data_IF_740724253056
#
_entry.id   IF_740724253056
#
_cell.length_a   1.000
_cell.length_b   1.000
_cell.length_c   1.000
_cell.angle_alpha   90.00
_cell.angle_beta   90.00
_cell.angle_gamma   90.00
#
_symmetry.space_group_name_H-M   'P 1'
#
loop_
_entity.id
_entity.type
_entity.pdbx_description
1 polymer ?
#
# COMPACT_ATOMS: atom_id res chain seq x y z
N UNK A 1 8.41 -18.26 -8.46
CA UNK A 1 9.39 -17.75 -7.82
C UNK A 1 10.51 -18.15 -6.53
N UNK A 2 11.19 -19.27 -6.15
CA UNK A 2 11.30 -19.81 -5.50
C UNK A 2 12.89 -19.74 -5.27
N UNK A 3 13.74 -20.31 -6.59
CA UNK A 3 14.75 -20.65 -7.25
C UNK A 3 15.34 -18.88 -7.96
N UNK A 4 15.07 -17.85 -8.40
CA UNK A 4 15.65 -16.86 -8.19
C UNK A 4 16.00 -15.81 -6.78
N UNK A 5 15.05 -16.51 -6.11
CA UNK A 5 15.88 -15.48 -4.66
C UNK A 5 16.99 -16.70 -3.88
N UNK A 6 16.96 -17.68 -4.33
CA UNK A 6 18.41 -18.53 -3.88
C UNK A 6 19.46 -18.52 -4.25
N UNK A 7 19.56 -17.89 -5.58
CA UNK A 7 20.72 -17.34 -6.10
C UNK A 7 21.23 -15.88 -5.80
N UNK A 8 20.44 -15.06 -5.59
CA UNK A 8 20.67 -13.89 -5.20
C UNK A 8 21.41 -14.13 -3.51
N UNK A 9 20.95 -14.58 -2.39
CA UNK A 9 21.89 -15.64 -1.42
C UNK A 9 23.27 -15.95 -1.47
N UNK A 10 23.72 -16.61 -2.53
CA UNK A 10 24.81 -17.37 -2.70
C UNK A 10 25.68 -15.85 -3.15
N UNK A 11 25.09 -15.22 -3.82
CA UNK A 11 26.22 -14.32 -3.83
C UNK A 11 26.91 -12.88 -3.05
N UNK A 12 25.91 -13.27 -1.82
CA UNK A 12 25.91 -12.42 -0.70
C UNK A 12 27.46 -12.88 0.35
N UNK A 13 28.03 -13.84 0.24
CA UNK A 13 28.77 -14.16 1.28
C UNK A 13 30.16 -13.91 0.44
N UNK A 14 30.25 -12.91 0.05
CA UNK A 14 31.51 -12.20 -0.95
C UNK A 14 31.42 -10.62 -0.47
N UNK A 15 31.41 -9.79 0.13
CA UNK A 15 31.71 -8.24 0.39
C UNK A 15 31.89 -8.40 1.67
N UNK A 16 33.64 -8.59 1.88
CA UNK A 16 34.63 -8.45 3.24
C UNK A 16 34.60 -6.53 2.62
N UNK A 17 34.57 -5.22 3.61
CA UNK A 17 34.65 -4.15 3.19
C UNK A 17 34.49 -2.64 3.70
N UNK A 18 33.47 -2.92 4.22
CA UNK A 18 32.99 -1.21 4.78
C UNK A 18 33.41 -1.26 5.81
N UNK A 19 34.08 0.19 5.86
CA UNK A 19 35.08 0.47 7.52
C UNK A 19 34.19 0.49 8.55
N UNK A 20 34.01 -0.60 9.57
CA UNK A 20 33.25 -0.60 10.60
C UNK A 20 33.40 0.71 11.68
N UNK A 21 32.01 1.76 11.59
CA UNK A 21 32.10 2.50 12.24
C UNK A 21 31.30 1.91 13.59
N UNK A 22 31.30 2.40 14.94
CA UNK A 22 31.24 1.35 15.79
C UNK A 22 30.21 2.20 16.77
N UNK A 23 29.51 1.66 17.68
CA UNK A 23 28.38 2.74 17.84
C UNK A 23 28.88 4.07 19.41
N UNK A 24 30.03 3.79 18.86
CA UNK A 24 30.59 5.28 19.52
C UNK A 24 30.85 6.24 19.13
N UNK A 25 30.89 6.31 17.52
CA UNK A 25 30.79 6.91 16.99
C UNK A 25 29.07 7.55 16.86
N UNK A 26 28.59 6.72 16.96
CA UNK A 26 26.82 7.60 16.81
C UNK A 26 26.86 7.93 18.44
N UNK A 27 27.26 7.80 19.11
CA UNK A 27 27.12 8.30 20.31
C UNK A 27 27.57 9.95 20.20
N UNK A 28 28.68 10.17 19.62
CA UNK A 28 29.29 11.73 19.31
C UNK A 28 28.56 12.55 18.35
N UNK A 29 28.37 11.75 17.00
CA UNK A 29 27.77 12.56 15.63
C UNK A 29 25.64 12.72 15.57
N UNK A 30 25.34 11.56 17.05
CA UNK A 30 24.07 11.39 16.69
C UNK A 30 23.28 13.03 17.13
N UNK A 31 22.54 13.47 16.84
CA UNK A 31 21.17 14.07 17.56
C UNK A 31 20.88 14.06 19.45
N UNK A 32 21.14 15.04 20.05
CA UNK A 32 21.23 14.73 21.32
C UNK A 32 20.15 14.27 21.97
N UNK A 33 18.95 13.88 21.45
CA UNK A 33 17.87 13.50 22.06
C UNK A 33 18.36 11.92 21.89
N UNK A 34 18.91 11.23 20.62
CA UNK A 34 18.99 10.55 20.57
C UNK A 34 19.85 9.62 21.32
N UNK A 35 21.08 10.48 21.32
CA UNK A 35 22.54 9.78 22.27
C UNK A 35 21.73 9.32 23.84
N UNK A 36 21.16 10.54 24.16
CA UNK A 36 20.38 10.73 25.63
C UNK A 36 19.69 9.19 26.16
N UNK A 37 18.20 8.68 24.82
CA UNK A 37 18.16 7.50 24.44
C UNK A 37 19.00 6.15 24.61
N UNK A 38 20.11 6.43 23.72
CA UNK A 38 20.96 5.52 23.77
C UNK A 38 21.81 5.17 24.86
N UNK A 39 22.23 5.84 26.14
CA UNK A 39 23.03 5.96 26.71
C UNK A 39 21.95 5.55 27.89
N UNK A 40 20.64 5.89 27.94
CA UNK A 40 19.84 5.34 29.27
C UNK A 40 20.02 3.73 29.35
N UNK A 41 19.34 3.61 28.07
CA UNK A 41 19.09 2.26 27.48
C UNK A 41 20.47 1.16 27.54
N UNK A 42 21.83 1.62 27.59
CA UNK A 42 22.59 0.69 27.41
C UNK A 42 23.50 0.90 29.43
N UNK A 43 22.98 1.52 29.86
CA UNK A 43 23.03 1.91 31.30
C UNK A 43 21.52 -0.24 32.33
N UNK A 44 21.02 0.31 30.99
CA UNK A 44 20.07 -1.09 31.81
C UNK A 44 20.56 -2.44 31.45
N UNK A 45 20.40 -3.37 32.81
CA UNK A 45 20.86 -4.63 32.60
C UNK A 45 20.84 -5.51 31.38
N UNK A 46 19.22 -5.20 30.75
CA UNK A 46 19.41 -6.51 29.72
C UNK A 46 20.50 -5.87 28.28
N UNK A 47 20.93 -4.90 28.41
CA UNK A 47 22.24 -4.36 27.13
C UNK A 47 23.08 -3.94 27.55
N UNK A 48 23.58 -3.73 28.78
CA UNK A 48 24.65 -3.52 29.41
C UNK A 48 26.05 -4.32 28.64
N UNK A 49 27.20 -4.33 28.52
CA UNK A 49 28.11 -4.88 27.86
C UNK A 49 27.79 -5.63 26.60
N UNK A 50 26.74 -5.32 25.70
CA UNK A 50 26.54 -6.06 24.62
C UNK A 50 27.01 -5.73 23.41
N UNK A 51 28.28 -6.75 22.59
CA UNK A 51 28.64 -6.23 21.21
C UNK A 51 27.69 -5.72 20.46
N UNK A 52 28.45 -4.99 19.23
CA UNK A 52 27.59 -4.15 18.28
C UNK A 52 26.91 -5.03 17.72
N UNK A 53 27.68 -6.80 17.01
CA UNK A 53 26.72 -7.37 16.15
C UNK A 53 25.39 -7.82 16.93
N UNK A 54 25.63 -8.11 18.50
CA UNK A 54 24.82 -8.52 19.50
C UNK A 54 23.21 -7.48 19.28
N UNK A 55 23.72 -6.15 19.86
CA UNK A 55 22.76 -5.21 19.41
C UNK A 55 21.81 -5.10 18.27
N UNK A 56 22.49 -4.85 17.27
CA UNK A 56 22.14 -4.69 15.92
C UNK A 56 20.77 -6.05 15.38
N UNK A 57 21.02 -7.17 16.31
CA UNK A 57 20.57 -8.09 15.71
C UNK A 57 19.31 -8.53 16.83
N UNK A 58 19.08 -7.44 18.35
CA UNK A 58 18.65 -7.71 19.13
C UNK A 58 16.70 -7.10 18.70
N UNK A 59 16.17 -7.53 18.89
CA UNK A 59 14.60 -7.10 18.72
C UNK A 59 14.31 -6.23 19.88
N UNK A 60 14.42 -6.35 21.33
CA UNK A 60 14.52 -5.87 22.58
C UNK A 60 14.97 -4.68 22.50
N UNK A 61 15.96 -4.87 22.27
CA UNK A 61 17.19 -3.02 21.65
C UNK A 61 16.17 -2.13 20.71
N UNK A 62 15.80 -2.51 20.07
CA UNK A 62 15.45 -1.47 18.17
C UNK A 62 13.52 -1.38 19.46
N UNK A 63 12.89 -2.13 19.90
CA UNK A 63 11.59 -1.67 20.17
C UNK A 63 11.22 -0.40 20.98
N UNK A 64 13.02 -0.71 22.45
CA UNK A 64 13.07 0.08 23.49
C UNK A 64 13.46 1.25 22.83
N UNK A 65 14.63 1.68 22.40
CA UNK A 65 14.93 2.61 21.60
C UNK A 65 14.14 2.91 21.06
N UNK A 66 13.30 2.63 19.75
CA UNK A 66 11.75 3.37 18.95
C UNK A 66 10.72 3.81 19.86
N UNK A 67 11.21 3.30 21.79
CA UNK A 67 9.86 3.93 22.04
C UNK A 67 10.44 5.41 22.80
N UNK A 68 11.60 5.30 23.46
CA UNK A 68 12.69 6.49 23.23
C UNK A 68 12.62 7.46 21.88
N UNK A 69 12.74 7.12 21.18
CA UNK A 69 12.83 8.14 20.07
C UNK A 69 11.69 8.54 19.57
N UNK A 70 10.35 7.61 19.91
CA UNK A 70 9.09 8.47 19.67
C UNK A 70 8.88 9.24 20.84
N UNK A 71 8.95 9.18 22.05
CA UNK A 71 8.90 9.95 22.95
C UNK A 71 9.11 11.29 22.70
N UNK A 72 10.55 11.19 22.59
CA UNK A 72 12.02 12.39 23.09
C UNK A 72 12.42 13.35 21.58
N UNK A 73 12.43 12.73 20.51
CA UNK A 73 12.52 13.14 19.69
C UNK A 73 11.94 13.69 18.38
N UNK A 74 12.16 14.42 17.21
CA UNK A 74 11.22 14.75 16.21
C UNK A 74 11.69 13.38 14.77
N UNK A 75 11.09 13.65 14.38
CA UNK A 75 10.36 12.33 13.00
C UNK A 75 11.90 12.53 12.21
N UNK A 76 12.68 13.84 12.25
CA UNK A 76 13.71 14.09 11.71
C UNK A 76 15.06 13.80 11.84
N UNK A 77 15.17 13.76 13.73
CA UNK A 77 16.24 13.28 14.23
C UNK A 77 15.98 11.78 14.62
N UNK A 78 15.00 11.08 14.38
CA UNK A 78 14.83 9.61 14.28
C UNK A 78 15.03 8.99 13.65
N UNK A 79 15.05 9.64 11.93
CA UNK A 79 15.28 8.86 10.56
C UNK A 79 16.86 9.55 10.37
N UNK A 80 17.66 10.28 11.06
CA UNK A 80 19.34 10.81 10.91
C UNK A 80 19.61 9.57 11.73
N UNK A 81 19.10 9.33 13.03
CA UNK A 81 19.73 8.39 14.18
C UNK A 81 19.58 6.99 13.51
N UNK A 82 18.07 6.26 12.74
CA UNK A 82 17.96 5.29 11.86
C UNK A 82 19.16 5.25 10.90
N UNK A 83 19.54 6.15 10.42
CA UNK A 83 20.27 6.11 8.88
C UNK A 83 21.75 5.98 9.28
N UNK A 84 22.58 6.50 10.64
CA UNK A 84 23.56 5.96 10.96
C UNK A 84 23.92 5.25 11.85
N UNK A 85 22.78 4.43 12.88
CA UNK A 85 22.69 3.27 13.29
C UNK A 85 22.59 1.75 12.16
N UNK A 86 22.21 2.36 11.37
CA UNK A 86 21.61 1.30 10.04
C UNK A 86 23.33 1.03 9.42
N UNK A 87 23.95 2.24 8.96
CA UNK A 87 25.12 2.22 8.81
C UNK A 87 26.08 1.22 9.52
N UNK A 88 25.82 1.78 10.62
CA UNK A 88 27.05 0.62 12.06
C UNK A 88 26.52 -0.67 11.95
N UNK A 89 25.47 -0.71 11.58
CA UNK A 89 24.59 -2.55 11.17
C UNK A 89 25.04 -3.06 9.98
N UNK A 90 25.40 -2.67 9.44
CA UNK A 90 25.90 -2.97 7.97
C UNK A 90 24.81 -2.96 7.03
N UNK A 91 23.50 -2.18 7.39
CA UNK A 91 22.38 -2.30 6.82
C UNK A 91 22.45 -1.99 5.70
N UNK A 92 22.25 -2.51 4.06
CA UNK A 92 22.08 -1.36 3.26
C UNK A 92 20.84 -0.49 2.84
N UNK A 93 20.76 0.34 2.15
CA UNK A 93 19.93 1.01 1.58
C UNK A 93 18.80 0.10 0.75
N UNK A 94 17.72 -0.14 0.69
CA UNK A 94 17.02 -0.68 -0.33
C UNK A 94 16.34 0.27 -0.87
N UNK A 95 16.34 0.08 -2.38
CA UNK A 95 16.40 0.67 -3.67
C UNK A 95 15.52 -0.49 -4.21
N UNK A 96 14.14 -0.11 -4.26
CA UNK A 96 13.02 -1.20 -5.17
C UNK A 96 12.46 0.00 -6.29
N UNK A 97 13.08 1.19 -6.86
CA UNK A 97 12.53 2.00 -7.24
C UNK A 97 12.32 1.34 -9.21
N UNK A 98 13.24 0.96 -9.27
CA UNK A 98 13.41 -0.12 -10.56
C UNK A 98 12.62 -1.32 -11.01
N UNK A 99 11.98 -1.53 -9.70
CA UNK A 99 11.29 -3.37 -9.38
C UNK A 99 9.80 -2.33 -9.83
N UNK A 100 9.50 -0.78 -9.04
CA UNK A 100 7.89 -0.41 -8.82
C UNK A 100 7.76 -0.18 -9.84
N UNK A 101 8.52 0.91 -10.60
CA UNK A 101 8.93 1.47 -11.88
C UNK A 101 8.31 0.44 -13.01
N UNK A 102 8.93 -0.72 -13.60
CA UNK A 102 8.49 -1.85 -14.44
C UNK A 102 7.46 -2.37 -13.87
N UNK A 103 6.91 -2.83 -12.19
CA UNK A 103 5.56 -3.54 -12.31
C UNK A 103 4.66 -2.58 -12.46
N UNK A 104 4.33 -0.96 -12.02
CA UNK A 104 3.34 -0.28 -12.52
C UNK A 104 3.42 0.15 -14.14
N UNK A 105 4.05 -0.04 -14.83
CA UNK A 105 4.49 0.21 -16.58
C UNK A 105 3.75 -0.99 -16.93
N UNK A 106 4.23 -2.28 -16.83
CA UNK A 106 3.39 -3.50 -17.17
C UNK A 106 2.51 -3.93 -17.22
N UNK A 107 1.55 -3.35 -15.67
CA UNK A 107 0.42 -3.45 -14.93
C UNK A 107 -0.72 -2.36 -16.17
N UNK A 108 -0.21 -1.23 -16.12
CA UNK A 108 -0.95 -0.23 -17.04
C UNK A 108 -0.64 -0.42 -18.86
N UNK A 109 0.36 -1.28 -19.10
CA UNK A 109 0.25 -1.74 -20.16
C UNK A 109 -0.78 -2.82 -20.74
N UNK A 110 -0.61 -3.89 -19.71
CA UNK A 110 -1.97 -5.18 -19.83
C UNK A 110 -3.25 -4.43 -19.39
N UNK A 111 -3.32 -3.64 -18.97
CA UNK A 111 -4.96 -2.55 -18.23
C UNK A 111 -5.11 -2.27 -20.32
N UNK A 112 -4.52 -1.51 -20.66
CA UNK A 112 -4.67 -0.95 -21.96
C UNK A 112 -4.72 -1.85 -23.20
N UNK A 113 -4.03 -2.72 -23.29
CA UNK A 113 -4.46 -4.19 -24.18
C UNK A 113 -5.33 -5.11 -24.12
N UNK A 114 -5.85 -5.02 -22.58
CA UNK A 114 -7.56 -5.17 -22.54
C UNK A 114 -8.57 -4.65 -23.09
N UNK A 115 -8.29 -3.13 -22.87
CA UNK A 115 -9.46 -2.33 -22.77
C UNK A 115 -9.53 -1.98 -24.24
N UNK A 116 -8.05 -1.89 -25.02
CA UNK A 116 -7.97 -1.93 -26.66
C UNK A 116 -8.48 -3.92 -27.20
N UNK A 117 -8.59 -4.28 -26.48
CA UNK A 117 -9.41 -5.24 -27.03
C UNK A 117 -11.06 -5.69 -26.84
N UNK A 118 -11.50 -5.25 -25.81
CA UNK A 118 -12.42 -4.51 -25.62
C UNK A 118 -13.33 -4.05 -26.23
N UNK A 119 -12.92 -2.55 -26.89
CA UNK A 119 -13.66 -2.02 -27.80
C UNK A 119 -13.05 -2.17 -29.18
N UNK A 120 -12.00 -2.85 -29.78
CA UNK A 120 -12.08 -3.89 -31.02
C UNK A 120 -12.93 -4.73 -31.12
N UNK A 121 -13.70 -5.90 -29.41
CA UNK A 121 -14.83 -6.72 -29.63
C UNK A 121 -16.43 -6.15 -30.33
N UNK A 122 -16.27 -4.73 -29.23
CA UNK A 122 -17.55 -4.54 -29.64
C UNK A 122 -17.50 -4.25 -30.70
N UNK A 123 -16.51 -3.28 -31.28
CA UNK A 123 -16.74 -2.78 -32.77
C UNK A 123 -17.45 -3.36 -33.64
N UNK A 124 -16.27 -4.77 -34.07
CA UNK A 124 -16.10 -6.09 -34.51
C UNK A 124 -17.68 -6.60 -34.96
N UNK A 125 -18.14 -6.97 -33.28
CA UNK A 125 -19.07 -7.65 -33.11
C UNK A 125 -20.64 -7.06 -33.44
N UNK A 126 -20.27 -5.29 -33.60
CA UNK A 126 -21.27 -4.52 -33.69
C UNK A 126 -22.43 -4.85 -32.60
N UNK A 127 -21.59 -4.77 -31.02
CA UNK A 127 -22.23 -4.63 -29.74
C UNK A 127 -22.97 -3.18 -29.84
N UNK A 128 -24.26 -3.24 -28.87
CA UNK A 128 -24.99 -1.75 -28.98
C UNK A 128 -23.98 -1.45 -27.59
N UNK A 129 -23.48 0.09 -27.65
CA UNK A 129 -22.51 0.12 -26.82
C UNK A 129 -23.81 0.75 -25.38
N UNK A 130 -23.10 0.52 -24.36
CA UNK A 130 -23.88 0.53 -23.14
C UNK A 130 -22.89 1.01 -21.82
N UNK A 131 -23.72 1.14 -20.79
CA UNK A 131 -23.02 1.87 -19.76
C UNK A 131 -21.57 1.24 -19.11
N UNK A 132 -21.45 0.46 -19.08
CA UNK A 132 -20.37 -0.74 -19.15
C UNK A 132 -18.71 -0.22 -20.07
N UNK A 133 -19.81 0.16 -21.05
CA UNK A 133 -18.71 1.16 -22.12
C UNK A 133 -17.87 2.18 -21.86
N UNK A 134 -18.99 3.04 -21.08
CA UNK A 134 -18.48 4.84 -20.78
C UNK A 134 -17.34 4.52 -19.20
N UNK A 135 -18.25 3.91 -18.84
CA UNK A 135 -17.70 3.32 -17.32
C UNK A 135 -15.81 2.74 -17.55
N UNK A 136 -15.81 2.17 -18.68
CA UNK A 136 -14.58 1.27 -19.33
C UNK A 136 -13.55 2.39 -19.30
N UNK A 137 -14.07 3.50 -20.32
CA UNK A 137 -13.35 4.65 -20.54
C UNK A 137 -13.14 5.25 -19.29
N UNK A 138 -14.13 5.47 -18.40
CA UNK A 138 -13.46 6.61 -17.98
C UNK A 138 -12.51 6.20 -16.80
N UNK A 139 -12.33 4.73 -16.43
CA UNK A 139 -11.50 3.95 -16.18
C UNK A 139 -10.29 4.04 -16.11
N UNK A 140 -9.82 4.03 -17.44
CA UNK A 140 -9.05 4.02 -18.31
C UNK A 140 -8.28 5.55 -18.34
N UNK A 141 -8.97 7.21 -18.40
CA UNK A 141 -8.78 8.15 -18.25
C UNK A 141 -8.74 8.20 -16.65
N UNK A 142 -8.73 7.69 -15.72
CA UNK A 142 -8.37 7.62 -14.90
C UNK A 142 -6.75 6.97 -14.10
N UNK A 143 -7.06 6.31 -15.02
CA UNK A 143 -5.73 5.26 -14.76
C UNK A 143 -4.42 5.92 -15.27
N UNK A 144 -4.66 6.74 -15.95
CA UNK A 144 -3.12 8.09 -16.78
C UNK A 144 -2.62 8.73 -15.88
N UNK A 145 -3.59 9.73 -14.91
CA UNK A 145 -3.18 9.98 -13.66
C UNK A 145 -2.31 9.20 -12.86
N UNK A 146 -3.10 8.39 -12.31
CA UNK A 146 -2.56 6.99 -11.31
C UNK A 146 -1.14 7.08 -11.83
N UNK A 147 -0.83 6.38 -12.84
CA UNK A 147 0.44 5.77 -13.44
C UNK A 147 1.61 7.42 -13.77
N UNK A 148 0.96 8.34 -14.08
CA UNK A 148 2.00 9.73 -14.30
C UNK A 148 2.46 9.98 -12.57
N UNK A 149 1.39 9.89 -11.78
CA UNK A 149 1.67 10.46 -10.21
C UNK A 149 2.90 9.63 -9.60
N UNK A 150 2.54 8.05 -9.87
CA UNK A 150 3.15 7.09 -9.31
C UNK A 150 4.77 7.13 -10.03
N UNK A 151 4.88 7.72 -11.00
CA UNK A 151 6.15 7.90 -11.45
C UNK A 151 6.95 9.39 -10.74
N UNK A 152 6.14 10.24 -10.80
CA UNK A 152 7.01 11.62 -9.51
C UNK A 152 6.86 10.82 -8.84
N UNK A 153 6.13 10.08 -7.70
CA UNK A 153 6.32 9.79 -6.53
C UNK A 153 7.91 8.53 -6.30
N UNK A 154 7.84 7.84 -7.49
CA UNK A 154 9.38 7.11 -7.46
C UNK A 154 10.99 8.25 -7.93
N UNK A 155 10.21 9.07 -8.48
CA UNK A 155 11.26 10.18 -8.94
C UNK A 155 11.93 10.94 -7.19
N UNK A 156 10.75 10.74 -6.42
CA UNK A 156 10.66 11.47 -5.17
C UNK A 156 11.04 10.53 -3.96
N UNK A 157 11.56 9.41 -4.24
CA UNK A 157 11.92 8.62 -3.00
C UNK A 157 11.42 7.51 -2.82
N UNK A 158 9.69 6.90 -3.39
CA UNK A 158 8.70 6.25 -3.40
C UNK A 158 9.94 4.58 -3.85
N UNK A 159 10.34 3.83 -2.81
CA UNK A 159 10.79 2.85 -3.17
C UNK A 159 12.32 2.46 -2.15
N UNK A 160 12.79 3.71 -1.97
CA UNK A 160 13.65 4.12 -0.64
C UNK A 160 13.47 3.82 0.49
N UNK A 161 14.59 3.91 1.66
CA UNK A 161 14.70 4.39 2.36
C UNK A 161 14.24 5.83 2.87
N UNK A 162 13.18 6.13 4.09
CA UNK A 162 12.66 6.74 4.47
C UNK A 162 13.90 8.29 4.92
N UNK A 163 14.88 7.58 5.75
CA UNK A 163 15.56 8.15 6.31
C UNK A 163 16.92 8.59 5.49
N UNK A 164 17.05 8.02 4.17
CA UNK A 164 17.64 8.60 2.83
C UNK A 164 17.01 9.82 2.35
N UNK A 165 15.69 10.02 2.24
CA UNK A 165 15.13 11.27 1.48
C UNK A 165 15.66 12.43 2.29
N UNK A 166 15.41 13.49 1.50
CA UNK A 166 15.08 14.80 2.05
C UNK A 166 13.75 15.48 2.37
N UNK A 167 13.95 16.46 3.40
CA UNK A 167 12.35 16.52 3.86
C UNK A 167 11.55 16.97 2.83
N UNK A 168 11.84 17.78 1.86
CA UNK A 168 11.38 17.88 0.44
C UNK A 168 10.69 17.00 -0.23
N UNK A 169 11.71 15.57 -0.21
CA UNK A 169 11.09 14.58 -0.86
C UNK A 169 10.09 14.24 -0.17
N UNK A 170 10.22 13.85 0.84
CA UNK A 170 9.06 13.20 2.42
C UNK A 170 8.04 14.10 2.01
N UNK A 171 7.97 15.21 2.19
CA UNK A 171 6.60 16.30 2.11
C UNK A 171 6.35 15.84 0.23
N UNK A 172 6.86 16.18 -0.57
CA UNK A 172 6.31 16.02 -1.87
C UNK A 172 5.48 14.47 -2.08
N UNK A 173 6.65 13.32 -1.80
CA UNK A 173 5.93 12.07 -1.62
C UNK A 173 4.53 11.76 -0.68
N UNK A 174 4.47 12.43 0.50
CA UNK A 174 2.87 12.59 0.56
C UNK A 174 2.09 13.22 0.25
N UNK A 175 2.44 14.61 -0.03
CA UNK A 175 1.37 15.34 -0.79
C UNK A 175 0.85 14.10 -2.40
N UNK A 176 2.16 14.34 -2.81
CA UNK A 176 1.47 13.14 -4.10
C UNK A 176 1.09 12.06 -3.90
N UNK A 177 1.07 11.15 -2.58
CA UNK A 177 0.39 10.23 -2.03
C UNK A 177 -1.51 10.04 -1.57
N UNK A 178 -1.77 11.30 -1.49
CA UNK A 178 -3.10 12.19 -1.42
C UNK A 178 -3.41 12.24 -2.38
N UNK A 179 -3.29 12.76 -3.44
CA UNK A 179 -3.91 12.57 -4.82
C UNK A 179 -3.94 11.29 -5.70
N UNK A 180 -3.01 10.47 -5.31
CA UNK A 180 -3.20 9.11 -5.48
C UNK A 180 -3.99 8.53 -5.12
N UNK A 181 -4.20 8.83 -3.73
CA UNK A 181 -5.19 7.73 -2.83
C UNK A 181 -6.70 7.80 -3.32
N UNK A 182 -6.89 9.62 -3.55
CA UNK A 182 -8.16 9.73 -4.13
C UNK A 182 -8.58 9.32 -5.85
N UNK A 183 -7.51 9.53 -6.64
CA UNK A 183 -8.05 8.50 -7.99
C UNK A 183 -8.03 7.41 -7.57
N UNK A 184 -7.14 6.80 -7.05
CA UNK A 184 -7.52 5.47 -6.51
C UNK A 184 -8.63 4.89 -6.27
N UNK A 185 -9.44 5.51 -5.19
CA UNK A 185 -10.56 5.13 -4.41
C UNK A 185 -11.57 5.56 -5.96
N UNK A 186 -11.92 6.18 -6.36
CA UNK A 186 -12.53 6.61 -7.51
C UNK A 186 -12.10 5.55 -8.77
N UNK A 187 -11.10 5.13 -9.23
CA UNK A 187 -11.17 4.39 -9.84
C UNK A 187 -11.62 2.61 -9.58
N UNK A 188 -11.04 2.39 -8.21
CA UNK A 188 -12.00 1.04 -7.76
C UNK A 188 -13.65 0.94 -7.72
N UNK A 189 -14.58 2.42 -7.60
CA UNK A 189 -15.39 2.32 -7.48
C UNK A 189 -16.04 2.49 -8.84
N UNK A 190 -15.53 2.52 -10.08
CA UNK A 190 -15.65 2.92 -11.47
C UNK A 190 -15.51 1.55 -12.30
N UNK A 191 -14.86 1.01 -11.54
CA UNK A 191 -14.48 -0.78 -12.08
C UNK A 191 -15.22 -1.82 -11.79
N UNK A 192 -15.47 -1.66 -10.22
CA UNK A 192 -16.52 -2.35 -10.12
C UNK A 192 -18.19 -2.66 -10.39
N UNK A 193 -18.18 -1.08 -10.74
CA UNK A 193 -19.77 -0.25 -11.44
C UNK A 193 -19.96 -0.97 -12.54
N UNK A 194 -18.13 -1.34 -13.49
CA UNK A 194 -18.58 -1.82 -14.93
C UNK A 194 -18.66 -3.06 -14.74
N UNK A 195 -18.11 -3.52 -13.78
CA UNK A 195 -18.68 -5.15 -13.19
C UNK A 195 -19.86 -5.17 -13.25
N UNK A 196 -20.60 -4.55 -12.33
CA UNK A 196 -22.03 -5.16 -12.00
C UNK A 196 -23.08 -4.49 -12.97
N UNK A 197 -22.43 -3.32 -13.89
CA UNK A 197 -23.43 -3.05 -14.96
C UNK A 197 -23.27 -4.13 -16.43
N UNK A 198 -22.14 -4.89 -16.10
CA UNK A 198 -21.87 -6.33 -17.28
C UNK A 198 -22.63 -7.15 -16.71
N UNK A 199 -22.80 -7.37 -15.40
CA UNK A 199 -23.61 -8.76 -14.48
C UNK A 199 -25.63 -8.33 -14.81
N UNK A 200 -26.05 -6.86 -15.03
CA UNK A 200 -27.02 -6.34 -15.68
C UNK A 200 -27.47 -6.46 -17.13
N UNK A 201 -26.59 -6.97 -18.06
CA UNK A 201 -26.34 -6.84 -19.12
C UNK A 201 -26.54 -8.83 -19.51
N UNK A 202 -25.98 -9.58 -18.99
CA UNK A 202 -25.77 -10.82 -18.90
C UNK A 202 -26.57 -11.69 -18.48
N UNK A 203 -27.12 -11.24 -17.55
CA UNK A 203 -28.40 -11.89 -16.41
C UNK A 203 -30.25 -11.47 -16.75
N UNK A 204 -30.74 -12.12 -17.71
CA UNK A 204 -32.02 -11.36 -17.28
C UNK A 204 -33.10 -11.95 -15.57
N UNK A 205 -32.38 -12.56 -14.81
CA UNK A 205 -33.36 -12.83 -13.75
C UNK A 205 -33.89 -11.42 -12.92
N UNK A 206 -35.57 -11.13 -12.67
CA UNK A 206 -35.31 -10.15 -12.37
C UNK A 206 -35.01 -9.76 -10.65
N UNK A 207 -35.23 -11.04 -9.77
CA UNK A 207 -34.51 -10.70 -8.22
C UNK A 207 -32.95 -10.76 -8.27
N UNK A 208 -32.24 -11.13 -9.28
CA UNK A 208 -30.79 -11.11 -9.33
C UNK A 208 -30.42 -9.76 -9.98
N UNK A 209 -31.37 -9.18 -10.83
CA UNK A 209 -31.44 -7.77 -11.20
C UNK A 209 -31.47 -6.99 -10.11
N UNK A 210 -32.41 -6.80 -9.27
CA UNK A 210 -32.65 -6.45 -8.28
C UNK A 210 -31.55 -5.60 -7.87
N UNK A 211 -31.13 -7.06 -7.05
CA UNK A 211 -29.74 -7.54 -6.18
C UNK A 211 -28.22 -6.48 -6.39
N UNK A 212 -28.15 -6.28 -7.86
CA UNK A 212 -27.21 -6.08 -8.79
C UNK A 212 -27.10 -4.35 -8.64
N UNK A 213 -28.13 -4.09 -8.80
CA UNK A 213 -29.11 -2.53 -8.72
C UNK A 213 -28.18 -1.94 -7.34
N UNK A 214 -28.99 -2.61 -6.39
CA UNK A 214 -28.72 -2.07 -4.93
C UNK A 214 -27.77 -2.24 -4.62
N UNK A 215 -26.76 -3.40 -4.99
CA UNK A 215 -25.50 -3.28 -4.98
C UNK A 215 -24.22 -2.32 -5.92
N UNK A 216 -24.95 -1.72 -6.91
CA UNK A 216 -24.32 -0.53 -7.73
C UNK A 216 -24.34 0.60 -6.91
N UNK A 217 -25.46 0.71 -6.50
CA UNK A 217 -25.85 2.21 -5.47
C UNK A 217 -25.25 2.29 -4.15
N UNK A 218 -25.47 1.16 -3.66
CA UNK A 218 -24.35 0.74 -2.27
C UNK A 218 -22.91 1.16 -2.65
N UNK A 219 -22.37 0.46 -3.25
CA UNK A 219 -20.61 0.64 -4.54
C UNK A 219 -20.64 1.87 -4.24
N UNK A 220 -21.44 2.84 -5.21
CA UNK A 220 -21.27 4.65 -5.47
C UNK A 220 -21.12 5.11 -3.80
N UNK A 221 -22.47 4.79 -3.06
CA UNK A 221 -22.39 5.28 -1.82
C UNK A 221 -21.52 5.09 -0.84
N UNK A 222 -20.98 3.96 -0.73
CA UNK A 222 -19.51 4.10 -0.17
C UNK A 222 -18.37 4.70 -0.26
N UNK A 223 -18.04 4.52 -1.83
CA UNK A 223 -16.93 5.39 -3.07
C UNK A 223 -17.22 7.09 -2.47
N UNK A 224 -18.45 7.56 -2.51
CA UNK A 224 -18.38 8.60 -2.26
C UNK A 224 -18.26 9.26 -0.83
N UNK A 225 -18.83 8.54 0.29
CA UNK A 225 -18.50 8.63 1.19
C UNK A 225 -17.26 8.75 1.63
N UNK A 226 -16.47 7.76 1.13
CA UNK A 226 -14.85 7.42 1.88
C UNK A 226 -14.52 8.61 0.90
N UNK A 227 -14.53 8.81 -0.03
CA UNK A 227 -14.12 9.88 -1.13
C UNK A 227 -14.12 11.03 0.13
N UNK A 228 -15.08 11.83 0.73
CA UNK A 228 -15.69 12.82 1.54
C UNK A 228 -14.57 12.84 2.62
N UNK A 229 -14.64 11.39 3.70
CA UNK A 229 -14.14 11.48 4.56
C UNK A 229 -12.74 11.39 4.22
N UNK A 230 -11.91 10.75 3.35
CA UNK A 230 -9.99 11.03 2.81
C UNK A 230 -10.14 12.21 2.56
N UNK A 231 -10.35 13.13 2.03
CA UNK A 231 -10.65 14.45 1.51
C UNK A 231 -10.37 15.34 2.88
N UNK A 232 -11.26 14.94 3.97
CA UNK A 232 -11.31 15.69 5.25
C UNK A 232 -10.77 15.12 6.32
N UNK A 233 -9.85 14.48 6.22
CA UNK A 233 -8.92 13.10 7.42
C UNK A 233 -7.72 14.33 8.26
N UNK A 234 -8.21 15.70 7.49
CA UNK A 234 -6.83 16.30 8.74
C UNK A 234 -7.55 17.70 8.36
N UNK A 235 -7.21 18.09 9.63
CA UNK A 235 -7.93 19.46 8.87
C UNK A 235 -6.64 20.86 10.19
N UNK A 236 -5.94 21.69 8.84
CA UNK A 236 -6.08 21.29 7.68
C UNK A 236 -5.59 20.85 7.03
N UNK A 237 -5.74 20.38 5.52
CA UNK A 237 -5.55 19.41 4.71
C UNK A 237 -3.73 19.02 4.43
N UNK A 238 -3.58 20.47 4.44
CA UNK A 238 -1.84 20.13 4.66
C UNK A 238 -1.11 19.32 5.37
N UNK A 239 -1.54 19.60 6.94
CA UNK A 239 -1.43 18.39 7.62
C UNK A 239 -0.99 16.89 7.34
N UNK A 240 -1.37 16.67 6.41
CA UNK A 240 -1.83 15.25 5.85
C UNK A 240 -0.23 15.05 5.16
N UNK A 241 0.71 16.08 4.77
CA UNK A 241 2.25 16.23 3.78
C UNK A 241 3.17 16.93 4.64
N UNK A 242 2.29 17.91 5.61
CA UNK A 242 3.67 18.16 6.64
C UNK A 242 3.61 17.76 8.21
N UNK A 243 2.46 17.31 8.08
CA UNK A 243 2.26 16.58 9.61
C UNK A 243 3.43 15.99 10.33
N UNK A 244 3.95 15.19 9.41
CA UNK A 244 5.68 14.28 9.75
C UNK A 244 6.50 15.03 10.63
N UNK A 245 6.42 16.54 10.18
CA UNK A 245 7.00 17.31 10.96
C UNK A 245 7.29 17.70 12.27
N UNK A 246 5.69 17.72 12.56
CA UNK A 246 4.86 17.98 13.83
C UNK A 246 5.25 17.19 15.19
N UNK A 247 5.59 18.33 16.14
CA UNK A 247 5.57 17.10 17.43
C UNK A 247 4.12 16.53 17.72
N UNK A 248 3.19 16.41 17.39
CA UNK A 248 1.70 15.26 17.03
C UNK A 248 1.79 14.29 15.77
N UNK A 249 2.95 14.07 15.41
CA UNK A 249 2.86 13.55 13.99
C UNK A 249 2.21 11.80 13.75
N UNK A 250 2.60 11.08 15.60
CA UNK A 250 1.91 9.91 15.69
C UNK A 250 0.31 9.81 15.54
N UNK A 251 0.12 11.12 16.69
CA UNK A 251 -1.48 11.49 16.60
C UNK A 251 -2.03 11.60 14.92
N UNK A 252 -1.94 12.16 14.23
CA UNK A 252 -1.87 13.04 12.75
C UNK A 252 -2.11 11.30 12.10
N UNK A 253 -1.06 10.55 12.00
CA UNK A 253 -0.83 9.51 11.76
C UNK A 253 -1.96 8.14 11.96
N UNK A 254 -2.26 8.52 12.98
CA UNK A 254 -2.78 7.33 13.56
C UNK A 254 -4.41 8.18 13.48
N UNK A 255 -5.21 9.12 13.25
CA UNK A 255 -6.19 9.58 12.54
C UNK A 255 -6.37 8.96 11.13
N UNK A 256 -5.14 8.90 10.44
CA UNK A 256 -5.48 7.98 9.08
C UNK A 256 -5.54 7.03 9.23
N UNK A 257 -5.09 6.50 10.01
CA UNK A 257 -4.94 4.89 10.25
C UNK A 257 -6.30 4.32 10.54
N UNK A 258 -6.91 4.60 11.65
CA UNK A 258 -8.49 4.94 12.04
C UNK A 258 -8.93 4.41 11.17
N UNK A 259 -9.30 5.83 10.27
CA UNK A 259 -9.96 5.96 8.52
C UNK A 259 -10.08 4.94 8.18
N UNK A 260 -8.43 4.43 7.48
CA UNK A 260 -8.22 3.75 6.41
C UNK A 260 -8.72 2.46 6.22
N UNK A 261 -8.24 1.63 8.20
CA UNK A 261 -9.17 0.52 8.56
C UNK A 261 -9.90 -0.13 8.30
N UNK A 262 -10.89 0.42 8.65
CA UNK A 262 -12.55 0.16 8.17
C UNK A 262 -13.04 0.55 6.82
N UNK A 263 -12.46 1.50 6.46
CA UNK A 263 -12.49 1.44 4.77
C UNK A 263 -12.01 0.35 3.93
N UNK A 264 -10.54 0.20 4.19
CA UNK A 264 -10.34 -1.41 3.75
C UNK A 264 -11.31 -2.55 3.88
N UNK A 265 -11.68 -2.96 5.11
CA UNK A 265 -12.23 -4.10 5.64
C UNK A 265 -13.84 -3.79 4.75
N UNK A 266 -14.22 -2.57 4.26
CA UNK A 266 -15.78 -2.61 3.64
C UNK A 266 -15.50 -2.71 2.43
N UNK A 267 -14.51 -2.25 1.90
CA UNK A 267 -14.55 -2.71 0.48
C UNK A 267 -13.78 -3.91 -0.16
N UNK A 268 -12.75 -4.76 1.33
CA UNK A 268 -13.05 -6.13 0.81
C UNK A 268 -13.51 -6.91 0.72
N UNK A 269 -15.00 -6.36 1.76
CA UNK A 269 -15.88 -7.61 1.97
C UNK A 269 -16.72 -6.85 0.79
N UNK A 270 -17.13 -5.94 0.06
CA UNK A 270 -17.80 -6.20 -0.96
C UNK A 270 -16.61 -6.61 -1.93
N UNK A 271 -15.27 -6.60 -2.26
CA UNK A 271 -15.37 -7.20 -3.12
C UNK A 271 -15.61 -9.00 -3.06
N UNK A 272 -15.37 -9.65 -1.96
CA UNK A 272 -15.88 -10.90 -1.61
C UNK A 272 -17.76 -10.84 -2.16
N UNK A 273 -18.03 -10.26 -1.90
CA UNK A 273 -20.14 -9.91 -2.04
C UNK A 273 -20.06 -10.16 -3.77
N UNK A 274 -19.73 -9.23 -4.21
CA UNK A 274 -19.18 -8.92 -6.13
C UNK A 274 -18.75 -10.22 -6.56
N UNK A 275 -18.08 -10.91 -5.87
CA UNK A 275 -17.35 -12.29 -6.38
C UNK A 275 -18.66 -13.56 -6.41
N UNK A 276 -18.79 -13.40 -5.33
CA UNK A 276 -20.32 -14.49 -4.93
C UNK A 276 -21.75 -14.33 -6.13
N UNK A 277 -22.10 -13.37 -6.00
CA UNK A 277 -22.92 -12.72 -7.23
C UNK A 277 -23.28 -13.55 -8.38
N UNK A 278 -22.10 -13.83 -9.35
CA UNK A 278 -22.23 -14.66 -10.69
C UNK A 278 -22.48 -16.22 -10.27
N UNK A 279 -21.30 -16.75 -8.70
CA UNK A 279 -22.06 -17.93 -8.60
C UNK A 279 -22.95 -18.70 -8.56
N UNK A 280 -24.16 -17.46 -7.56
CA UNK A 280 -25.70 -17.93 -7.20
C UNK A 280 -26.14 -18.12 -8.46
N UNK A 281 -26.13 -17.43 -9.20
CA UNK A 281 -26.75 -17.83 -11.23
C UNK A 281 -26.04 -19.26 -11.67
N UNK A 282 -25.01 -19.81 -11.76
CA UNK A 282 -24.15 -20.89 -11.87
C UNK A 282 -24.69 -21.77 -11.58
N UNK A 283 -25.68 -21.78 -10.38
CA UNK A 283 -26.03 -23.21 -9.85
C UNK A 283 -27.82 -23.24 -10.21
N UNK A 284 -28.21 -21.87 -10.61
CA UNK A 284 -29.67 -22.19 -10.62
C UNK A 284 -30.04 -22.21 -12.25
N UNK A 285 -29.18 -21.89 -13.34
CA UNK A 285 -29.37 -21.72 -14.90
C UNK A 285 -28.61 -22.85 -15.85
N UNK A 286 -29.01 -23.69 -16.48
CA UNK A 286 -28.34 -24.29 -17.59
C UNK A 286 -27.81 -23.76 -18.59
N UNK A 287 -26.53 -22.65 -18.19
CA UNK A 287 -26.00 -21.34 -19.39
C UNK A 287 -25.35 -22.62 -20.37
N UNK A 288 -25.99 -21.83 -21.93
CA UNK A 288 -25.05 -22.32 -22.81
C UNK A 288 -23.38 -22.04 -22.78
N UNK A 289 -22.76 -22.76 -23.43
CA UNK A 289 -20.96 -23.23 -22.99
C UNK A 289 -20.74 -21.68 -23.32
N UNK A 290 -20.78 -20.84 -24.03
CA UNK A 290 -20.37 -19.57 -24.22
C UNK A 290 -20.08 -18.32 -23.27
N UNK A 291 -21.45 -18.63 -22.30
CA UNK A 291 -21.70 -17.65 -21.26
C UNK A 291 -21.34 -18.02 -19.87
N UNK A 292 -21.02 -19.61 -19.92
CA UNK A 292 -20.70 -20.41 -18.96
C UNK A 292 -19.00 -20.13 -18.85
N UNK A 293 -18.33 -20.03 -20.10
CA UNK A 293 -17.04 -19.97 -20.26
C UNK A 293 -16.17 -18.28 -19.46
N UNK A 294 -17.61 -17.21 -20.05
CA UNK A 294 -17.48 -16.12 -19.52
C UNK A 294 -17.59 -15.87 -18.12
N UNK A 295 -18.14 -16.48 -17.51
CA UNK A 295 -18.56 -16.31 -16.06
C UNK A 295 -17.44 -16.79 -15.54
N UNK A 296 -16.78 -17.94 -16.05
CA UNK A 296 -15.98 -18.34 -14.90
C UNK A 296 -14.68 -17.97 -15.28
N UNK A 297 -14.19 -17.44 -16.82
CA UNK A 297 -13.33 -16.12 -16.42
C UNK A 297 -13.39 -15.26 -15.66
N UNK A 298 -14.32 -14.59 -15.38
CA UNK A 298 -14.45 -13.67 -14.48
C UNK A 298 -14.41 -13.91 -13.19
N UNK A 299 -15.00 -14.61 -12.65
CA UNK A 299 -14.83 -15.74 -11.46
C UNK A 299 -13.44 -16.10 -10.78
N UNK A 300 -12.51 -16.54 -11.84
CA UNK A 300 -11.22 -16.48 -11.50
C UNK A 300 -10.55 -15.75 -11.31
N UNK A 301 -10.42 -14.00 -12.25
CA UNK A 301 -10.35 -12.70 -11.69
C UNK A 301 -10.55 -12.09 -11.14
N UNK A 302 -11.82 -12.05 -10.75
CA UNK A 302 -12.30 -11.80 -8.79
C UNK A 302 -11.84 -12.87 -7.46
N UNK A 303 -11.34 -14.19 -7.84
CA UNK A 303 -10.68 -15.16 -6.92
C UNK A 303 -9.42 -14.16 -6.95
N UNK A 304 -8.33 -14.15 -7.89
CA UNK A 304 -7.59 -13.42 -8.04
C UNK A 304 -7.34 -11.80 -7.35
N UNK A 305 -8.15 -10.86 -7.31
CA UNK A 305 -8.57 -9.77 -6.77
C UNK A 305 -8.89 -9.76 -5.61
N UNK A 306 -9.64 -10.45 -4.93
CA UNK A 306 -9.91 -10.65 -3.45
C UNK A 306 -8.50 -11.13 -3.08
N UNK A 307 -8.15 -12.28 -3.51
CA UNK A 307 -6.57 -12.34 -2.84
C UNK A 307 -5.61 -11.18 -3.04
N UNK A 308 -5.33 -10.17 -3.50
CA UNK A 308 -4.65 -9.49 -3.57
C UNK A 308 -5.15 -8.20 -2.87
N UNK A 309 -6.58 -7.94 -2.52
CA UNK A 309 -6.89 -7.20 -1.63
C UNK A 309 -6.72 -7.80 -0.03
N UNK A 310 -6.71 -9.41 0.14
CA UNK A 310 -6.47 -9.60 1.38
C UNK A 310 -4.95 -8.91 1.84
N UNK A 311 -4.13 -9.25 0.77
CA UNK A 311 -2.54 -9.42 1.28
C UNK A 311 -2.80 -7.48 1.33
N UNK A 312 -2.93 -6.85 0.85
CA UNK A 312 -3.21 -5.44 1.02
C UNK A 312 -3.62 -4.98 2.63
N UNK A 313 -4.56 -5.76 2.87
CA UNK A 313 -5.03 -5.38 4.15
C UNK A 313 -4.33 -6.08 5.51
N UNK A 314 -3.89 -6.60 5.13
CA UNK A 314 -2.90 -7.63 5.83
C UNK A 314 -1.52 -6.67 5.93
N UNK A 315 -0.63 -5.87 4.74
CA UNK A 315 0.17 -5.31 4.94
C UNK A 315 -0.31 -3.70 5.20
N UNK A 316 -1.75 -3.03 5.48
CA UNK A 316 -2.17 -2.24 6.01
C UNK A 316 -1.96 -2.66 7.70
N UNK A 317 -3.02 -4.02 8.22
CA UNK A 317 -2.61 -3.92 9.44
C UNK A 317 -1.18 -4.01 10.36
N UNK A 318 -0.26 -4.78 9.06
CA UNK A 318 0.83 -4.58 10.01
C UNK A 318 1.95 -2.99 9.90
N UNK A 319 1.53 -1.96 8.97
CA UNK A 319 1.82 -0.77 9.43
C UNK A 319 0.90 -0.07 10.26
N UNK A 320 -0.23 -0.41 10.24
CA UNK A 320 -1.04 -0.04 11.90
C UNK A 320 -0.51 0.15 12.87
N UNK A 321 0.15 -1.72 13.15
CA UNK A 321 0.71 -1.95 14.26
C UNK A 321 1.98 -1.51 14.38
N UNK A 322 2.56 -1.12 13.27
CA UNK A 322 4.05 -0.07 13.48
C UNK A 322 4.00 0.96 14.11
N UNK A 323 2.69 1.55 14.11
CA UNK A 323 2.86 3.07 14.37
C UNK A 323 2.10 3.23 15.93
N UNK A 324 0.67 2.03 16.04
CA UNK A 324 0.48 1.93 17.62
C UNK A 324 1.79 1.10 18.30
N UNK A 325 2.16 2.10 19.11
CA UNK A 325 3.26 1.63 19.67
C UNK A 325 3.24 1.97 21.39
N UNK A 326 2.19 1.74 21.67
CA UNK A 326 1.52 0.69 22.97
C UNK A 326 0.96 -1.02 23.20
N UNK A 327 1.38 -1.64 22.21
CA UNK A 327 1.46 -2.94 22.79
C UNK A 327 1.32 -4.01 21.94
N UNK A 328 3.24 -4.18 21.57
CA UNK A 328 3.09 -5.83 20.49
C UNK A 328 3.59 -5.60 19.07
N UNK A 329 5.35 -4.86 19.16
CA UNK A 329 5.57 -5.01 18.11
C UNK A 329 6.51 -6.23 17.66
N UNK A 330 6.09 -6.89 15.96
CA UNK A 330 6.68 -7.52 15.36
C UNK A 330 6.56 -7.69 14.22
N UNK A 331 8.24 -7.12 14.07
CA UNK A 331 8.70 -7.43 12.15
C UNK A 331 8.65 -6.21 11.52
N UNK A 332 9.26 -5.02 11.57
CA UNK A 332 9.93 -4.19 11.37
C UNK A 332 10.89 -3.78 10.98
N UNK A 333 12.16 -4.41 11.73
CA UNK A 333 13.87 -4.09 11.83
C UNK A 333 14.51 -5.50 11.34
N UNK A 334 13.65 -6.45 10.56
CA UNK A 334 14.63 -7.70 10.19
C UNK A 334 14.06 -7.50 8.48
N UNK A 335 13.85 -6.38 7.48
CA UNK A 335 14.09 -6.23 6.53
C UNK A 335 15.35 -6.30 5.87
#
# INVERSE_FOLDING_TARGET
>A
MGLFKRLVFLAALFCNGVAAQSFASVLTEAPQCAADCLVTLFSEEPFAGKNQSAICQDQQFADEIGNCLTAKCTVRETLDFIKMSSAVCGIKPTDNVLLYRLTTLIMAGLALLFFALRIIATVRLRLTWAMDDTMAVASVVLLIPVVVIMQFMMQNGLGVDLWYLSDHQITEGFRLFFFLEMLYLTARVLVKSTILCFFLRIFSNPRFRLIVKITLVFNVLIGVTFFILVFFQTTPISLFWIGWQTKDAEKVMLGIIRLTLPHAALVLALDIWVLILPITQLWELGLKLRKKIGVMAMLSFGIFLTIVAVIRVDQLILFARSQDLTGTTTKYIQR
#
